data_IF_956532875651
#
_entry.id   IF_956532875651
#
_cell.length_a   1.000
_cell.length_b   1.000
_cell.length_c   1.000
_cell.angle_alpha   90.00
_cell.angle_beta   90.00
_cell.angle_gamma   90.00
#
_symmetry.space_group_name_H-M   'P 1'
#
loop_
_entity.id
_entity.type
_entity.pdbx_description
1 polymer ?
#
# COMPACT_ATOMS: atom_id res chain seq x y z
N UNK A 1 6.18 8.25 -72.88
CA UNK A 1 5.22 8.14 -71.84
C UNK A 1 5.65 7.27 -70.62
N UNK A 2 7.19 6.87 -71.39
CA UNK A 2 7.66 6.10 -69.97
C UNK A 2 8.03 6.90 -68.81
N UNK A 3 8.73 8.13 -69.53
CA UNK A 3 9.54 9.10 -68.73
C UNK A 3 8.31 9.60 -67.75
N UNK A 4 7.11 9.69 -68.13
CA UNK A 4 6.23 10.29 -66.79
C UNK A 4 5.44 9.23 -65.94
N UNK A 5 5.86 7.68 -66.46
CA UNK A 5 5.51 6.92 -65.11
C UNK A 5 6.55 6.72 -64.24
N UNK A 6 7.76 7.00 -64.80
CA UNK A 6 8.91 6.84 -64.09
C UNK A 6 9.06 8.12 -63.38
N UNK A 7 8.95 8.97 -63.39
CA UNK A 7 8.40 10.42 -62.84
C UNK A 7 7.39 10.41 -61.36
N UNK A 8 6.55 9.52 -62.24
CA UNK A 8 4.96 9.33 -60.77
C UNK A 8 5.38 8.33 -59.93
N UNK A 9 6.29 7.21 -60.57
CA UNK A 9 6.78 6.42 -59.55
C UNK A 9 7.53 6.90 -58.15
N UNK A 10 8.81 7.75 -58.99
CA UNK A 10 9.82 8.23 -57.94
C UNK A 10 9.09 9.34 -57.02
N UNK A 11 7.92 9.72 -57.75
CA UNK A 11 7.38 11.03 -56.48
C UNK A 11 6.48 9.68 -55.44
N UNK A 12 5.81 8.81 -56.22
CA UNK A 12 5.45 8.03 -55.09
C UNK A 12 6.01 7.36 -53.83
N UNK A 13 6.95 6.80 -54.56
CA UNK A 13 7.91 6.24 -53.56
C UNK A 13 8.56 7.66 -52.42
N UNK A 14 8.65 8.53 -52.78
CA UNK A 14 9.25 9.52 -51.92
C UNK A 14 7.97 10.06 -51.07
N UNK A 15 6.82 9.91 -51.40
CA UNK A 15 5.96 10.18 -50.53
C UNK A 15 5.51 8.95 -49.81
N UNK A 16 5.64 8.00 -50.39
CA UNK A 16 5.26 6.43 -48.85
C UNK A 16 6.87 6.77 -48.01
N UNK A 17 8.11 7.03 -48.18
CA UNK A 17 8.63 7.48 -47.50
C UNK A 17 8.89 8.75 -46.13
N UNK A 18 8.12 9.54 -46.89
CA UNK A 18 7.80 10.83 -45.92
C UNK A 18 7.14 10.29 -44.86
N UNK A 19 5.89 9.60 -45.44
CA UNK A 19 4.74 9.15 -44.69
C UNK A 19 4.90 8.48 -43.51
N UNK A 20 5.87 7.22 -43.59
CA UNK A 20 6.60 6.49 -42.69
C UNK A 20 7.56 7.32 -42.10
N UNK A 21 8.43 8.52 -42.40
CA UNK A 21 8.76 9.51 -40.99
C UNK A 21 8.20 10.00 -40.60
N UNK A 22 6.89 10.62 -41.13
CA UNK A 22 5.98 10.98 -40.12
C UNK A 22 5.27 10.57 -39.40
N UNK A 23 4.94 9.20 -39.57
CA UNK A 23 4.21 7.88 -38.70
C UNK A 23 5.00 7.34 -37.75
N UNK A 24 6.32 7.55 -38.00
CA UNK A 24 7.17 7.25 -36.73
C UNK A 24 7.38 8.41 -36.25
N UNK A 25 7.99 9.74 -36.45
CA UNK A 25 7.71 10.83 -35.78
C UNK A 25 6.61 10.82 -34.57
N UNK A 26 5.58 10.43 -35.10
CA UNK A 26 4.16 10.48 -34.58
C UNK A 26 4.20 9.79 -33.40
N UNK A 27 4.34 8.64 -33.42
CA UNK A 27 4.63 7.45 -32.60
C UNK A 27 5.53 8.04 -31.01
N UNK A 28 6.72 8.29 -31.72
CA UNK A 28 7.98 8.78 -30.76
C UNK A 28 7.34 10.15 -29.72
N UNK A 29 6.23 11.22 -30.57
CA UNK A 29 6.08 12.01 -29.77
C UNK A 29 4.84 11.47 -29.17
N UNK A 30 3.88 11.05 -29.76
CA UNK A 30 3.06 10.32 -28.73
C UNK A 30 3.40 9.51 -27.30
N UNK A 31 4.48 8.68 -27.58
CA UNK A 31 5.14 7.90 -26.59
C UNK A 31 5.35 8.55 -25.04
N UNK A 32 6.27 9.98 -25.90
CA UNK A 32 6.81 11.01 -25.19
C UNK A 32 5.94 11.52 -24.18
N UNK A 33 4.96 11.93 -24.63
CA UNK A 33 3.56 12.37 -24.17
C UNK A 33 3.27 11.57 -23.13
N UNK A 34 2.49 10.62 -23.49
CA UNK A 34 2.12 9.63 -22.23
C UNK A 34 3.14 8.70 -21.11
N UNK A 35 4.73 8.91 -21.34
CA UNK A 35 5.58 9.12 -20.52
C UNK A 35 5.72 10.56 -19.67
N UNK A 36 5.00 11.74 -20.28
CA UNK A 36 5.30 12.63 -19.39
C UNK A 36 4.24 13.23 -18.60
N UNK A 37 2.71 12.69 -19.33
CA UNK A 37 1.65 12.77 -18.50
C UNK A 37 1.51 12.08 -17.55
N UNK A 38 2.34 10.97 -17.58
CA UNK A 38 2.17 9.81 -16.42
C UNK A 38 3.39 9.89 -15.34
N UNK A 39 4.30 10.61 -15.69
CA UNK A 39 5.11 11.42 -14.70
C UNK A 39 4.45 12.43 -14.16
N UNK A 40 4.10 13.29 -14.95
CA UNK A 40 2.88 14.56 -14.29
C UNK A 40 2.16 13.88 -13.05
N UNK A 41 1.18 12.76 -13.58
CA UNK A 41 0.29 12.24 -12.39
C UNK A 41 1.10 11.47 -10.83
N UNK A 42 1.95 10.89 -11.49
CA UNK A 42 3.07 10.87 -10.46
C UNK A 42 3.59 12.04 -9.10
N UNK A 43 4.06 12.86 -10.16
CA UNK A 43 4.20 13.88 -9.15
C UNK A 43 3.44 14.39 -8.04
N UNK A 44 2.03 14.95 -9.12
CA UNK A 44 1.04 15.38 -8.12
C UNK A 44 0.55 14.38 -7.36
N UNK A 45 0.20 13.58 -7.38
CA UNK A 45 -0.05 12.37 -6.15
C UNK A 45 1.18 12.49 -5.16
N UNK A 46 2.06 12.85 -5.04
CA UNK A 46 3.00 12.49 -4.32
C UNK A 46 3.05 14.21 -3.27
N UNK A 47 3.39 15.21 -4.13
CA UNK A 47 2.98 16.33 -3.67
C UNK A 47 1.57 16.45 -2.77
N UNK A 48 0.41 15.86 -3.33
CA UNK A 48 -1.31 15.78 -2.89
C UNK A 48 -1.17 15.16 -1.51
N UNK A 49 0.35 13.96 -1.51
CA UNK A 49 0.21 12.98 -0.35
C UNK A 49 1.00 14.20 0.87
N UNK A 50 2.42 14.78 0.59
CA UNK A 50 2.85 15.54 1.31
C UNK A 50 2.40 16.69 1.94
N UNK A 51 1.20 17.29 1.09
CA UNK A 51 0.38 18.10 1.42
C UNK A 51 -0.61 17.36 2.75
N UNK A 52 -1.21 16.83 2.21
CA UNK A 52 -1.89 16.10 3.37
C UNK A 52 -1.54 15.43 4.84
N UNK A 53 -0.57 14.95 4.35
CA UNK A 53 0.84 14.25 5.72
C UNK A 53 0.93 16.17 6.51
N UNK A 54 1.19 17.15 6.02
CA UNK A 54 1.58 18.22 7.00
C UNK A 54 0.44 18.75 7.68
N UNK A 55 -0.77 18.14 7.08
CA UNK A 55 -1.99 18.66 7.40
C UNK A 55 -2.12 17.69 8.79
N UNK A 56 -1.93 16.66 9.14
CA UNK A 56 -2.47 15.62 10.01
C UNK A 56 -2.38 15.76 10.93
N UNK A 57 -1.11 16.91 11.83
CA UNK A 57 -0.80 17.13 13.00
C UNK A 57 -1.99 18.13 13.57
N UNK A 58 -2.17 18.87 13.01
CA UNK A 58 -3.42 19.63 13.38
C UNK A 58 -4.65 19.08 13.48
N UNK A 59 -4.96 18.48 12.51
CA UNK A 59 -6.29 17.68 12.79
C UNK A 59 -6.27 16.77 14.09
N UNK A 60 -4.86 16.21 14.11
CA UNK A 60 -5.11 15.13 15.52
C UNK A 60 -5.39 16.19 16.72
N UNK A 61 -4.63 17.19 16.53
CA UNK A 61 -4.95 18.20 17.77
C UNK A 61 -6.47 18.30 17.72
N UNK A 62 -7.14 18.79 17.20
CA UNK A 62 -8.58 19.23 17.07
C UNK A 62 -8.87 18.06 17.34
N UNK A 63 -8.83 16.91 16.87
CA UNK A 63 -9.53 15.72 17.24
C UNK A 63 -9.10 15.05 18.65
N UNK A 64 -8.50 15.52 19.22
CA UNK A 64 -7.61 15.64 20.57
C UNK A 64 -7.16 14.08 21.05
N UNK A 65 -6.82 13.40 19.37
CA UNK A 65 -5.34 12.30 19.82
C UNK A 65 -4.25 12.74 19.17
N UNK A 66 -3.82 14.59 19.45
CA UNK A 66 -2.32 14.57 19.47
C UNK A 66 -0.99 13.57 19.90
N UNK A 67 -1.77 13.05 21.31
CA UNK A 67 -1.24 12.05 22.43
C UNK A 67 -1.38 10.49 21.47
N UNK A 68 -2.07 10.03 20.86
CA UNK A 68 -1.93 8.71 20.41
C UNK A 68 -0.88 8.16 19.66
N UNK A 69 -0.69 7.15 20.31
CA UNK A 69 0.64 5.99 19.40
C UNK A 69 0.45 5.44 18.38
N UNK A 70 0.92 5.72 17.56
CA UNK A 70 0.83 4.39 16.24
C UNK A 70 1.06 3.14 17.05
N UNK A 71 0.47 1.92 16.57
CA UNK A 71 0.33 0.49 17.10
C UNK A 71 2.03 0.26 16.94
N UNK A 72 2.55 0.42 15.85
CA UNK A 72 4.21 -0.59 15.84
C UNK A 72 5.14 0.59 16.92
N UNK A 73 4.70 1.64 17.69
CA UNK A 73 5.47 1.93 19.06
C UNK A 73 5.17 1.63 19.58
N UNK A 74 4.06 1.08 19.55
CA UNK A 74 3.80 0.40 21.00
C UNK A 74 3.98 -1.44 21.42
N UNK A 75 4.63 -1.92 20.34
CA UNK A 75 4.93 -3.14 20.29
C UNK A 75 6.22 -3.17 20.19
N UNK A 76 6.55 -4.57 20.77
CA UNK A 76 8.00 -4.79 20.31
C UNK A 76 8.02 -6.38 19.56
N UNK A 77 8.75 -6.48 18.41
CA UNK A 77 8.95 -7.43 17.36
C UNK A 77 10.22 -8.32 17.32
N UNK A 78 10.16 -9.17 17.70
CA UNK A 78 11.55 -10.05 17.52
C UNK A 78 11.91 -9.48 16.27
N UNK A 79 13.62 -9.37 16.30
CA UNK A 79 14.06 -9.00 14.76
C UNK A 79 13.80 -10.02 13.73
N UNK A 80 14.04 -11.55 13.92
CA UNK A 80 13.61 -12.45 13.11
C UNK A 80 12.24 -12.79 12.36
N UNK A 81 11.23 -11.86 12.74
CA UNK A 81 10.15 -12.13 12.44
C UNK A 81 9.29 -10.86 11.96
N UNK A 82 10.72 -9.44 12.07
CA UNK A 82 10.28 -8.26 11.94
C UNK A 82 9.39 -8.15 10.49
N UNK A 83 10.20 -8.52 9.23
CA UNK A 83 9.84 -8.50 7.82
C UNK A 83 8.52 -9.11 7.91
N UNK A 84 7.91 -10.13 8.34
CA UNK A 84 6.72 -11.32 7.64
C UNK A 84 5.90 -10.54 9.30
N UNK A 85 5.77 -10.12 9.97
CA UNK A 85 4.85 -8.90 11.01
C UNK A 85 4.51 -7.88 10.03
N UNK A 86 5.32 -6.92 9.57
CA UNK A 86 5.24 -5.75 9.10
C UNK A 86 4.55 -6.35 7.93
N UNK A 87 4.92 -7.26 6.96
CA UNK A 87 3.96 -8.06 5.76
C UNK A 87 2.54 -8.46 6.36
N UNK A 88 2.01 -8.92 7.10
CA UNK A 88 0.76 -9.23 7.52
C UNK A 88 0.22 -8.24 7.64
N UNK A 89 1.12 -7.22 8.92
CA UNK A 89 0.19 -6.01 9.33
C UNK A 89 -0.16 -4.93 8.11
N UNK A 90 1.14 -4.42 7.21
CA UNK A 90 0.94 -3.80 6.64
C UNK A 90 0.40 -1.99 6.90
N UNK A 91 -0.83 -2.10 6.30
CA UNK A 91 -0.86 -0.19 6.56
C UNK A 91 -1.90 -0.46 7.86
N UNK A 92 -2.01 -1.61 8.79
CA UNK A 92 -2.68 -1.70 10.28
C UNK A 92 -1.07 -1.21 11.02
N UNK A 93 0.01 -1.63 10.67
CA UNK A 93 0.93 -1.10 11.29
C UNK A 93 1.12 0.00 12.34
N UNK A 94 0.44 1.31 11.37
CA UNK A 94 0.38 2.48 11.12
C UNK A 94 -1.19 3.22 11.97
N UNK A 95 -1.71 2.04 12.71
CA UNK A 95 -2.93 1.86 13.18
C UNK A 95 -2.85 2.73 14.68
N UNK A 96 -3.67 3.84 14.52
CA UNK A 96 -4.48 4.64 15.97
C UNK A 96 -4.98 4.09 16.72
N UNK A 97 -4.51 4.02 18.04
CA UNK A 97 -5.38 3.55 18.86
C UNK A 97 -6.63 4.75 19.27
N UNK A 98 -7.73 4.56 19.89
CA UNK A 98 -8.92 4.89 19.86
C UNK A 98 -9.92 4.06 21.07
N UNK A 99 -10.29 4.48 22.14
CA UNK A 99 -11.26 4.30 23.13
C UNK A 99 -11.79 3.16 22.59
N UNK A 100 -12.88 4.15 21.55
CA UNK A 100 -14.23 3.74 21.06
C UNK A 100 -13.88 3.92 19.42
N UNK A 101 -14.71 2.84 18.77
CA UNK A 101 -14.33 3.03 17.18
C UNK A 101 -15.95 3.64 16.85
N UNK A 102 -16.86 3.74 17.46
CA UNK A 102 -17.71 4.74 17.63
C UNK A 102 -17.42 5.99 16.78
N UNK A 103 -16.48 6.64 17.91
CA UNK A 103 -15.61 8.28 17.77
C UNK A 103 -15.45 8.12 16.42
N UNK A 104 -14.84 7.20 15.93
CA UNK A 104 -14.81 7.74 14.14
C UNK A 104 -15.27 7.47 13.43
N UNK A 105 -16.77 7.17 13.44
CA UNK A 105 -17.82 7.57 12.88
C UNK A 105 -18.32 9.40 13.12
N UNK A 106 -17.60 10.05 13.88
CA UNK A 106 -17.94 11.43 14.04
C UNK A 106 -16.99 12.06 13.08
N UNK A 107 -15.56 11.85 12.62
CA UNK A 107 -15.00 12.17 11.84
C UNK A 107 -15.40 12.36 9.91
N UNK A 108 -16.85 11.59 10.19
CA UNK A 108 -17.11 11.78 8.74
C UNK A 108 -17.54 13.77 8.49
N UNK A 109 -18.01 14.52 9.49
CA UNK A 109 -18.10 15.53 9.54
C UNK A 109 -16.65 16.69 9.15
N UNK A 110 -16.00 15.82 9.75
CA UNK A 110 -14.43 16.76 9.68
C UNK A 110 -13.21 15.73 9.59
N UNK A 111 -13.41 15.52 7.80
CA UNK A 111 -12.41 14.16 7.47
C UNK A 111 -11.12 14.48 7.55
N UNK A 112 -9.96 13.43 8.29
CA UNK A 112 -8.79 13.22 8.39
C UNK A 112 -8.42 13.73 6.76
N UNK A 113 -7.06 14.39 7.26
CA UNK A 113 -6.53 14.89 5.57
C UNK A 113 -5.65 13.91 5.14
N UNK A 114 -5.24 13.03 5.64
CA UNK A 114 -5.09 11.97 5.03
C UNK A 114 -5.35 10.40 5.45
N UNK A 115 -5.11 9.47 4.45
CA UNK A 115 -6.15 7.95 5.27
C UNK A 115 -5.40 7.76 6.51
N UNK A 116 -6.10 7.45 7.58
CA UNK A 116 -5.33 6.58 8.65
C UNK A 116 -6.40 5.08 8.80
N UNK A 117 -5.63 4.73 9.98
CA UNK A 117 -6.23 3.24 10.08
C UNK A 117 -6.14 3.54 11.38
N UNK A 118 -7.64 3.29 12.14
CA UNK A 118 -7.82 2.95 13.48
C UNK A 118 -8.18 1.51 14.18
N UNK A 119 -7.79 1.29 15.66
CA UNK A 119 -7.99 0.02 16.51
C UNK A 119 -8.84 0.55 17.83
N UNK A 120 -9.89 -0.22 18.18
CA UNK A 120 -9.92 -0.25 19.86
C UNK A 120 -8.94 -1.07 20.56
N UNK A 121 -8.62 0.36 21.85
CA UNK A 121 -7.67 -0.35 22.44
C UNK A 121 -8.52 -1.67 23.40
N UNK A 122 -9.79 -1.42 23.12
CA UNK A 122 -10.89 -2.98 23.55
C UNK A 122 -10.75 -3.81 22.76
N UNK A 123 -10.41 -4.93 22.46
CA UNK A 123 -11.21 -6.13 21.60
C UNK A 123 -11.74 -7.36 22.36
N UNK A 124 -12.77 -7.84 22.16
CA UNK A 124 -13.28 -8.91 22.70
C UNK A 124 -12.05 -10.04 22.60
N UNK A 125 -11.97 -10.92 23.68
CA UNK A 125 -11.07 -11.81 23.38
C UNK A 125 -11.29 -12.50 22.01
N UNK A 126 -10.57 -13.25 21.49
CA UNK A 126 -10.86 -13.46 20.45
C UNK A 126 -9.88 -15.13 20.41
N UNK A 127 -11.10 -16.18 19.64
CA UNK A 127 -10.73 -17.58 19.68
C UNK A 127 -9.15 -17.82 18.73
N UNK A 128 -8.40 -18.04 19.43
CA UNK A 128 -7.02 -18.55 18.34
C UNK A 128 -7.10 -19.54 17.38
N UNK A 129 -7.27 -19.52 16.38
CA UNK A 129 -6.74 -21.12 15.37
C UNK A 129 -6.13 -21.75 16.18
N UNK A 130 -6.04 -22.98 16.51
CA UNK A 130 -4.65 -24.35 17.18
C UNK A 130 -3.69 -24.26 16.17
N UNK A 131 -2.63 -24.00 16.69
CA UNK A 131 -1.28 -24.07 16.04
C UNK A 131 -0.97 -25.34 15.06
N UNK A 132 -0.74 -25.12 14.38
CA UNK A 132 -0.46 -26.30 13.70
C UNK A 132 1.12 -27.00 14.11
N UNK A 133 0.94 -28.24 14.16
CA UNK A 133 2.25 -29.14 14.84
C UNK A 133 3.56 -28.98 14.06
N UNK A 134 4.58 -28.06 14.88
CA UNK A 134 5.87 -27.62 14.36
C UNK A 134 5.63 -26.41 14.04
N UNK A 135 4.78 -25.70 13.85
CA UNK A 135 4.56 -24.46 13.52
C UNK A 135 4.77 -23.08 15.17
N UNK A 136 5.22 -22.15 14.49
CA UNK A 136 4.78 -20.70 14.97
C UNK A 136 3.67 -20.11 14.79
N UNK A 137 2.49 -19.36 15.91
CA UNK A 137 2.23 -18.46 15.64
C UNK A 137 2.63 -16.72 15.65
N UNK A 138 2.75 -16.30 14.61
CA UNK A 138 3.36 -15.04 14.31
C UNK A 138 3.25 -14.13 15.42
N UNK A 139 1.64 -14.17 15.87
CA UNK A 139 1.58 -13.08 16.99
C UNK A 139 2.20 -13.67 18.25
N UNK A 140 2.67 -14.50 18.08
CA UNK A 140 3.91 -14.80 19.68
C UNK A 140 5.33 -14.16 19.80
N UNK A 141 5.38 -13.51 18.33
CA UNK A 141 6.87 -13.02 18.40
C UNK A 141 6.71 -11.39 18.12
N UNK A 142 5.17 -10.77 18.66
CA UNK A 142 4.86 -9.64 19.23
C UNK A 142 4.63 -9.60 20.73
N UNK A 143 5.52 -8.73 21.39
CA UNK A 143 5.27 -8.50 22.79
C UNK A 143 4.84 -6.86 22.66
N UNK A 144 4.19 -6.29 23.59
CA UNK A 144 3.68 -5.08 24.33
C UNK A 144 4.02 -4.99 26.18
N UNK A 145 3.68 -3.93 26.31
CA UNK A 145 4.21 -3.51 27.76
C UNK A 145 2.14 -3.20 28.15
N UNK A 146 1.63 -2.91 26.94
CA UNK A 146 -0.02 -2.84 27.12
C UNK A 146 -0.54 -3.97 26.77
N UNK A 147 -0.89 -4.10 28.26
CA UNK A 147 -1.81 -5.36 28.37
C UNK A 147 -3.45 -5.46 26.76
N UNK A 148 -4.17 -3.81 26.90
CA UNK A 148 -5.26 -3.56 26.18
C UNK A 148 -4.82 -4.18 24.57
N UNK A 149 -3.72 -4.07 23.98
CA UNK A 149 -3.38 -4.71 22.85
C UNK A 149 -3.17 -5.80 22.39
N UNK A 150 -2.85 -6.63 23.62
CA UNK A 150 -2.95 -7.90 23.31
C UNK A 150 -4.30 -9.01 22.34
N UNK A 151 -5.24 -8.62 23.04
CA UNK A 151 -6.51 -9.09 21.74
C UNK A 151 -6.47 -8.43 20.35
N UNK A 152 -5.60 -6.90 20.44
CA UNK A 152 -5.32 -6.47 18.79
C UNK A 152 -4.23 -7.40 18.32
N UNK A 153 -3.56 -7.78 18.67
CA UNK A 153 -2.03 -8.30 17.81
C UNK A 153 -2.98 -9.37 17.95
N UNK A 154 -3.76 -10.21 18.88
CA UNK A 154 -4.20 -11.79 17.78
C UNK A 154 -5.13 -11.65 17.06
N UNK A 155 -5.97 -10.39 17.25
CA UNK A 155 -7.05 -10.39 16.11
C UNK A 155 -6.41 -10.55 15.00
N UNK A 156 -5.33 -9.43 14.58
CA UNK A 156 -4.47 -9.31 13.44
C UNK A 156 -3.59 -10.31 13.22
N UNK A 157 -2.66 -11.26 14.11
CA UNK A 157 -1.68 -11.51 13.46
C UNK A 157 -2.18 -13.31 14.22
N UNK A 158 -2.99 -14.07 14.90
CA UNK A 158 -3.07 -14.57 15.36
C UNK A 158 -3.79 -15.91 14.64
N UNK A 159 -4.17 -15.78 13.29
CA UNK A 159 -4.54 -16.44 12.20
C UNK A 159 -2.86 -16.93 11.15
N UNK A 160 -2.29 -15.88 11.25
CA UNK A 160 -0.53 -16.05 10.60
C UNK A 160 0.47 -17.09 10.84
N UNK A 161 0.98 -18.17 10.79
CA UNK A 161 1.74 -18.86 11.28
C UNK A 161 3.24 -18.70 10.11
N UNK A 162 3.96 -19.00 10.87
CA UNK A 162 5.49 -18.90 10.56
C UNK A 162 6.19 -20.05 9.82
N UNK A 163 6.17 -20.53 8.88
CA UNK A 163 7.09 -21.47 7.76
C UNK A 163 8.33 -21.49 7.63
N UNK A 164 9.35 -22.80 8.07
CA UNK A 164 10.55 -22.77 7.50
C UNK A 164 11.10 -21.85 6.52
N UNK A 165 10.35 -22.77 5.36
CA UNK A 165 10.56 -21.95 3.97
C UNK A 165 9.32 -22.27 3.11
N UNK A 166 9.17 -22.00 2.05
CA UNK A 166 8.46 -21.52 0.71
C UNK A 166 7.70 -23.06 0.67
N UNK A 167 8.76 -24.04 0.40
CA UNK A 167 7.94 -25.41 0.33
C UNK A 167 7.15 -26.17 1.57
N UNK A 168 7.54 -25.77 2.43
CA UNK A 168 6.25 -26.27 3.44
C UNK A 168 5.55 -25.17 4.01
N UNK A 169 5.64 -23.95 3.59
CA UNK A 169 4.06 -23.15 3.32
C UNK A 169 3.18 -24.00 2.50
N UNK A 170 4.21 -24.00 1.43
CA UNK A 170 2.60 -24.44 -0.14
C UNK A 170 3.05 -25.70 0.67
N UNK A 171 3.10 -26.95 1.11
CA UNK A 171 2.59 -28.30 1.05
C UNK A 171 1.16 -28.30 1.80
N UNK A 172 1.39 -27.24 3.06
CA UNK A 172 0.10 -27.48 4.20
C UNK A 172 -0.77 -26.30 3.77
N UNK A 173 -0.64 -25.45 2.74
CA UNK A 173 -1.66 -24.67 2.66
C UNK A 173 -3.23 -25.32 2.55
N UNK A 174 -2.67 -26.15 1.68
CA UNK A 174 -4.44 -27.24 1.41
C UNK A 174 -4.71 -28.28 2.64
N UNK A 175 -4.02 -28.18 4.31
CA UNK A 175 -5.14 -28.95 5.30
C UNK A 175 -5.33 -26.97 5.76
#
# INVERSE_FOLDING_TARGET
ETALLEELTAAAETSAARLETAREAKNTAQNRLAALEARLAALTAVQEKARAEGKLPQWLEKMGLAGSKRFFERVHIAEPRARAVEAVLSVRAQALGVTQLERVAGFTFDPPPARLVFHANFAPQVTLPAVPQGWERLSDAVTTDDATLRPVIDRWLGGAFVAKDLDEALARRRE
#
